data_IF_586535769834
#
_entry.id   IF_586535769834
#
_cell.length_a   1.000
_cell.length_b   1.000
_cell.length_c   1.000
_cell.angle_alpha   90.00
_cell.angle_beta   90.00
_cell.angle_gamma   90.00
#
_symmetry.space_group_name_H-M   'P 1'
#
loop_
_entity.id
_entity.type
_entity.pdbx_description
1 polymer ?
#
# COMPACT_ATOMS: atom_id res chain seq x y z
N UNK A 1 7.69 -10.92 -9.41
CA UNK A 1 7.69 -10.20 -8.31
C UNK A 1 6.46 -10.43 -7.66
N UNK A 2 6.89 -10.39 -6.11
CA UNK A 2 5.63 -10.41 -5.29
C UNK A 2 5.64 -9.51 -4.06
N UNK A 3 4.49 -9.64 -3.71
CA UNK A 3 4.43 -8.68 -2.23
C UNK A 3 3.11 -9.32 -1.45
N UNK A 4 3.08 -8.82 -0.29
CA UNK A 4 2.84 -9.32 0.85
C UNK A 4 1.98 -8.11 1.69
N UNK A 5 1.53 -8.02 2.78
CA UNK A 5 1.17 -6.80 4.11
C UNK A 5 1.23 -7.00 5.16
N UNK A 6 2.05 -7.11 6.05
CA UNK A 6 2.15 -7.19 7.45
C UNK A 6 0.54 -6.64 8.19
N UNK A 7 0.25 -5.71 7.82
CA UNK A 7 -0.79 -5.23 8.10
C UNK A 7 -1.24 -3.86 7.07
N UNK A 8 -2.80 -3.36 7.11
CA UNK A 8 -3.12 -2.01 6.69
C UNK A 8 -4.40 -1.41 7.55
N UNK A 9 -4.03 -0.31 8.23
CA UNK A 9 -4.90 0.45 8.78
C UNK A 9 -4.53 1.43 9.80
N UNK A 10 -5.06 1.95 10.86
CA UNK A 10 -4.85 3.29 12.04
C UNK A 10 -4.04 2.19 12.86
N UNK A 11 -3.82 0.86 13.52
CA UNK A 11 -3.08 0.30 13.82
C UNK A 11 -1.63 0.35 13.71
N UNK A 12 -1.27 0.09 12.18
CA UNK A 12 0.06 0.23 11.35
C UNK A 12 -0.33 -0.28 10.22
N UNK A 13 0.80 0.52 9.40
CA UNK A 13 0.83 0.05 8.14
C UNK A 13 2.16 -0.51 7.52
N UNK A 14 2.63 -1.46 7.13
CA UNK A 14 3.70 -2.42 6.01
C UNK A 14 3.29 -3.28 5.40
N UNK A 15 3.87 -2.84 4.30
CA UNK A 15 3.80 -3.75 2.99
C UNK A 15 5.03 -4.37 2.45
N UNK A 16 5.34 -5.68 1.67
CA UNK A 16 6.68 -6.01 1.83
C UNK A 16 6.79 -6.21 -0.05
N UNK A 17 7.82 -6.08 -0.70
CA UNK A 17 7.85 -5.84 -2.15
C UNK A 17 9.01 -6.49 -2.01
N UNK A 18 8.63 -8.10 -3.09
CA UNK A 18 9.95 -8.64 -3.41
C UNK A 18 10.51 -8.66 -4.61
N UNK A 19 11.71 -9.03 -5.28
CA UNK A 19 11.96 -9.16 -6.29
C UNK A 19 13.71 -9.83 -6.11
N UNK A 20 13.47 -11.28 -6.70
CA UNK A 20 14.92 -11.95 -5.91
C UNK A 20 15.43 -11.65 -4.77
N UNK A 21 16.82 -11.41 -4.38
CA UNK A 21 17.17 -11.10 -3.43
C UNK A 21 17.13 -9.57 -2.51
N UNK A 22 16.29 -8.88 -3.86
CA UNK A 22 15.66 -7.17 -3.07
C UNK A 22 14.14 -7.66 -2.54
N UNK A 23 14.18 -7.20 -1.05
CA UNK A 23 13.05 -6.89 -0.33
C UNK A 23 12.80 -5.45 0.11
N UNK A 24 11.67 -4.98 -0.26
CA UNK A 24 11.58 -3.58 0.11
C UNK A 24 10.38 -3.67 0.96
N UNK A 25 10.64 -2.33 2.08
CA UNK A 25 9.34 -2.46 3.28
C UNK A 25 9.07 -1.06 2.83
N UNK A 26 7.55 -1.10 3.31
CA UNK A 26 7.00 0.27 2.86
C UNK A 26 6.52 0.43 3.87
N UNK A 27 6.68 1.58 4.76
CA UNK A 27 6.51 1.97 5.86
C UNK A 27 6.78 0.45 6.86
N UNK A 28 6.83 1.51 8.53
CA UNK A 28 6.35 0.30 9.19
C UNK A 28 5.69 1.02 10.47
N UNK A 29 4.44 0.93 10.73
CA UNK A 29 3.77 1.80 11.62
C UNK A 29 3.62 0.47 12.88
N UNK A 30 4.49 -0.87 12.78
CA UNK A 30 4.55 -1.40 14.10
C UNK A 30 5.73 -1.39 15.17
N UNK A 31 5.80 -2.06 16.20
CA UNK A 31 6.51 -1.99 17.11
C UNK A 31 7.77 -3.27 16.31
N UNK A 32 9.10 -3.21 16.62
CA UNK A 32 9.66 -4.67 15.92
C UNK A 32 9.19 -6.09 16.70
N UNK A 33 8.62 -6.07 17.81
CA UNK A 33 8.08 -7.44 17.70
C UNK A 33 7.55 -8.22 17.26
N UNK A 34 6.63 -7.09 16.91
CA UNK A 34 5.30 -7.12 16.03
C UNK A 34 5.40 -7.57 14.70
N UNK A 35 6.51 -6.20 14.00
CA UNK A 35 7.04 -6.55 12.65
C UNK A 35 7.48 -7.83 12.74
N UNK A 36 8.68 -8.02 13.73
CA UNK A 36 9.21 -9.22 13.67
C UNK A 36 8.56 -10.56 13.59
N UNK A 37 7.22 -10.54 14.19
CA UNK A 37 6.33 -11.89 14.66
C UNK A 37 5.75 -11.88 13.24
N UNK A 38 5.15 -10.64 12.34
CA UNK A 38 4.35 -10.88 11.14
C UNK A 38 5.02 -10.86 10.13
N UNK A 39 6.68 -10.81 10.08
CA UNK A 39 7.42 -10.97 8.78
C UNK A 39 7.78 -12.81 9.31
N UNK A 40 8.02 -13.47 10.51
CA UNK A 40 7.68 -14.33 10.64
C UNK A 40 6.97 -15.64 9.66
N UNK A 41 5.86 -15.14 9.65
CA UNK A 41 5.20 -16.13 9.23
C UNK A 41 4.66 -16.03 8.11
N UNK A 42 5.55 -15.25 7.09
CA UNK A 42 5.83 -14.79 5.99
C UNK A 42 6.94 -15.40 5.47
N UNK A 43 7.94 -16.07 6.48
CA UNK A 43 9.13 -16.91 6.20
C UNK A 43 10.37 -15.83 5.79
N UNK A 44 9.95 -14.18 6.39
CA UNK A 44 11.33 -13.21 6.23
C UNK A 44 11.56 -12.82 7.67
N UNK A 45 12.46 -12.47 7.48
CA UNK A 45 13.29 -11.93 8.64
C UNK A 45 13.50 -10.34 8.41
N UNK A 46 13.81 -9.64 9.38
CA UNK A 46 14.64 -8.16 9.73
C UNK A 46 15.70 -8.18 8.67
N UNK A 47 17.01 -9.05 8.76
CA UNK A 47 17.80 -9.27 7.92
C UNK A 47 17.54 -9.24 6.49
N UNK A 48 16.88 -9.77 6.00
CA UNK A 48 16.37 -9.88 4.76
C UNK A 48 15.95 -8.60 3.97
N UNK A 49 15.78 -7.53 4.71
CA UNK A 49 15.12 -6.20 4.47
C UNK A 49 16.27 -5.64 3.99
N UNK A 50 16.15 -4.84 2.60
CA UNK A 50 17.29 -4.44 1.62
C UNK A 50 17.28 -2.67 2.17
N UNK A 51 15.56 -2.20 1.97
CA UNK A 51 15.39 -1.01 2.45
C UNK A 51 14.10 -0.59 3.31
N UNK A 52 14.00 0.45 4.27
CA UNK A 52 12.44 1.20 3.94
C UNK A 52 12.10 2.22 3.56
N UNK A 53 11.03 2.59 2.71
CA UNK A 53 10.74 3.39 2.15
C UNK A 53 9.62 4.10 2.74
N UNK A 54 9.47 4.81 2.81
CA UNK A 54 8.80 5.35 3.82
C UNK A 54 7.79 6.64 3.19
N UNK A 55 6.21 6.38 2.60
CA UNK A 55 5.31 7.14 2.27
C UNK A 55 5.24 8.76 2.86
N UNK A 56 5.05 8.51 4.03
CA UNK A 56 4.67 9.54 4.89
C UNK A 56 5.36 9.92 6.22
N UNK A 57 4.77 11.15 7.14
CA UNK A 57 5.22 11.02 8.26
C UNK A 57 4.24 10.43 10.08
N UNK A 58 3.06 9.98 9.06
CA UNK A 58 1.81 9.73 10.56
C UNK A 58 2.47 8.91 10.89
N UNK A 59 2.15 8.84 12.59
CA UNK A 59 2.68 7.25 13.11
C UNK A 59 2.17 6.04 12.90
N UNK A 60 1.07 5.64 12.55
CA UNK A 60 0.63 4.20 11.77
C UNK A 60 1.49 4.03 10.30
N UNK A 61 2.43 4.52 10.26
CA UNK A 61 3.46 4.47 8.81
C UNK A 61 5.17 4.48 9.42
N UNK A 62 5.27 6.04 10.12
CA UNK A 62 6.69 5.76 10.58
C UNK A 62 6.83 4.92 12.10
N UNK A 63 6.44 5.04 12.92
CA UNK A 63 6.47 5.29 14.42
C UNK A 63 7.70 3.58 14.67
N UNK A 64 7.52 2.80 14.11
CA UNK A 64 8.28 1.45 14.11
C UNK A 64 10.06 1.69 13.42
N UNK A 65 9.64 2.78 12.11
CA UNK A 65 10.87 2.79 11.17
C UNK A 65 12.56 2.96 11.60
N UNK A 66 12.23 3.94 12.95
CA UNK A 66 13.81 4.01 13.09
C UNK A 66 14.24 3.07 14.07
N UNK A 67 13.33 2.49 14.58
CA UNK A 67 13.96 1.48 15.62
C UNK A 67 14.23 0.07 14.90
N UNK A 68 13.67 -0.24 13.79
CA UNK A 68 13.57 -1.09 13.05
C UNK A 68 14.76 -1.21 12.43
N UNK A 69 15.25 -0.04 11.78
CA UNK A 69 15.98 0.43 11.04
C UNK A 69 17.65 0.39 11.72
N UNK A 70 17.51 0.79 12.61
CA UNK A 70 18.73 0.88 13.87
C UNK A 70 19.03 -0.80 13.85
N UNK A 71 18.25 -1.69 14.29
CA UNK A 71 17.98 -3.11 14.60
C UNK A 71 19.11 -3.77 13.63
N UNK A 72 18.26 -3.41 12.14
CA UNK A 72 18.86 -4.55 11.31
C UNK A 72 20.00 -3.55 10.56
N UNK A 73 20.39 -2.67 10.75
CA UNK A 73 21.02 -2.00 10.27
C UNK A 73 20.61 -1.47 8.40
N UNK A 74 19.14 -1.15 8.10
CA UNK A 74 18.49 -0.99 7.27
C UNK A 74 18.62 0.27 6.86
N UNK A 75 18.69 0.97 5.67
CA UNK A 75 18.92 2.42 5.02
C UNK A 75 17.42 2.28 4.80
N UNK A 76 17.12 3.50 4.88
CA UNK A 76 15.72 4.15 5.14
C UNK A 76 15.72 5.52 3.60
N UNK A 77 14.51 5.31 3.20
CA UNK A 77 14.42 6.40 1.72
C UNK A 77 13.04 7.12 1.90
N UNK A 78 13.16 8.02 2.08
CA UNK A 78 12.19 9.10 2.15
C UNK A 78 11.92 10.30 1.22
N UNK A 79 10.92 10.79 0.87
CA UNK A 79 11.15 12.26 0.11
C UNK A 79 11.70 13.66 0.78
N UNK A 80 11.80 14.27 0.31
CA UNK A 80 12.79 15.60 1.02
C UNK A 80 11.78 16.16 2.30
N UNK A 81 10.58 16.55 2.11
CA UNK A 81 9.82 16.94 2.69
C UNK A 81 9.31 15.64 3.84
N UNK A 82 9.15 14.71 3.81
CA UNK A 82 8.93 13.68 4.41
C UNK A 82 10.14 13.37 5.54
N UNK A 83 11.22 13.54 5.30
CA UNK A 83 12.49 13.23 5.66
C UNK A 83 12.78 14.74 6.53
N UNK A 84 12.18 16.05 6.59
CA UNK A 84 12.04 16.69 7.66
C UNK A 84 11.60 16.38 8.78
N UNK A 85 10.53 15.47 8.66
CA UNK A 85 9.53 15.20 9.82
C UNK A 85 10.63 13.51 10.88
N UNK A 86 11.03 13.33 9.63
CA UNK A 86 12.12 11.97 10.68
C UNK A 86 12.99 12.43 11.21
N UNK A 87 13.41 11.61 12.56
CA UNK A 87 14.24 11.81 13.31
C UNK A 87 15.16 10.44 13.99
N UNK A 88 15.84 10.92 14.40
CA UNK A 88 17.00 9.43 14.62
C UNK A 88 17.24 8.58 13.81
N UNK A 89 17.55 8.75 12.33
CA UNK A 89 17.56 7.84 11.40
C UNK A 89 19.23 8.24 11.14
N UNK A 90 20.13 7.38 11.36
CA UNK A 90 21.13 7.63 10.68
C UNK A 90 21.19 6.78 8.86
N UNK A 91 21.70 8.00 8.14
CA UNK A 91 21.63 6.77 6.63
C UNK A 91 20.29 7.41 6.37
N UNK A 92 19.28 8.39 6.32
CA UNK A 92 18.52 8.56 5.77
C UNK A 92 18.89 8.99 4.80
N UNK A 93 18.19 8.57 3.36
CA UNK A 93 17.92 8.59 1.94
C UNK A 93 17.02 9.59 1.16
N UNK A 94 17.19 10.92 0.89
CA UNK A 94 16.13 11.57 0.46
C UNK A 94 16.18 10.93 -1.45
N UNK A 95 14.78 10.79 -1.48
CA UNK A 95 15.06 10.69 -2.77
C UNK A 95 13.93 12.03 -4.04
N UNK A 96 14.25 11.86 -4.84
CA UNK A 96 12.97 13.21 -5.31
C UNK A 96 12.25 12.55 -5.60
N UNK A 97 10.78 13.38 -5.02
CA UNK A 97 9.21 12.53 -5.98
C UNK A 97 8.93 12.81 -6.95
N UNK A 98 9.57 13.62 -8.04
CA UNK A 98 9.21 13.77 -8.92
C UNK A 98 10.33 12.98 -10.17
N UNK A 99 11.19 11.82 -9.85
CA UNK A 99 11.81 11.13 -10.60
C UNK A 99 11.85 9.74 -9.70
N UNK A 100 11.65 9.17 -10.80
CA UNK A 100 12.22 7.73 -10.80
C UNK A 100 13.34 7.04 -10.24
N UNK A 101 14.07 6.32 -9.24
CA UNK A 101 15.33 5.62 -8.92
C UNK A 101 15.28 3.91 -9.25
N UNK A 102 16.39 3.64 -8.98
CA UNK A 102 16.71 1.99 -8.98
C UNK A 102 16.80 1.90 -7.26
N UNK A 103 16.42 0.92 -7.10
CA UNK A 103 16.51 0.24 -5.39
C UNK A 103 16.69 -1.04 -5.72
N UNK A 104 17.93 -2.11 -5.89
CA UNK A 104 17.91 -3.32 -5.79
C UNK A 104 17.63 -3.52 -7.35
N UNK A 105 16.45 -5.10 -6.95
CA UNK A 105 15.73 -5.22 -8.66
C UNK A 105 14.78 -4.44 -9.33
N UNK A 106 14.70 -2.97 -8.28
CA UNK A 106 13.05 -2.64 -8.46
C UNK A 106 13.57 -0.93 -9.49
N UNK A 107 12.81 -0.72 -10.22
CA UNK A 107 12.91 0.83 -10.57
C UNK A 107 11.34 1.45 -9.94
N UNK A 108 11.58 2.30 -8.89
CA UNK A 108 10.77 2.44 -8.05
C UNK A 108 10.23 3.88 -8.60
N UNK A 109 9.14 4.22 -9.22
CA UNK A 109 7.97 5.56 -8.84
C UNK A 109 7.86 6.40 -8.01
N UNK A 110 8.10 6.67 -7.50
CA UNK A 110 7.31 8.06 -6.62
C UNK A 110 6.06 8.72 -7.10
N UNK A 111 4.91 8.47 -6.29
CA UNK A 111 3.86 9.51 -7.06
C UNK A 111 3.37 10.21 -5.51
N UNK A 112 3.19 11.32 -5.89
CA UNK A 112 3.04 12.49 -4.85
C UNK A 112 1.23 12.18 -4.74
N UNK A 113 0.66 12.21 -3.80
CA UNK A 113 -1.16 11.79 -3.40
C UNK A 113 -1.46 13.27 -2.68
N UNK A 114 -2.95 13.34 -2.74
CA UNK A 114 -3.34 14.56 -1.58
C UNK A 114 -3.35 13.75 -0.54
N UNK A 115 -2.48 13.83 0.39
CA UNK A 115 -3.13 13.47 2.05
C UNK A 115 -2.38 14.87 2.84
N UNK A 116 -2.77 14.56 4.31
CA UNK A 116 -2.56 16.12 5.02
C UNK A 116 -0.95 16.10 5.71
N UNK A 117 -0.25 15.56 5.17
CA UNK A 117 1.42 15.09 5.76
C UNK A 117 2.01 16.02 4.38
N UNK A 118 3.72 16.33 5.16
CA UNK A 118 4.54 17.10 4.30
C UNK A 118 4.87 17.05 3.27
N UNK A 119 5.24 16.00 2.57
CA UNK A 119 5.45 15.23 0.86
C UNK A 119 4.89 14.08 0.69
N UNK A 120 3.76 13.53 0.79
CA UNK A 120 3.07 12.12 0.83
C UNK A 120 3.63 11.64 -0.39
N UNK A 121 4.01 10.52 -0.41
CA UNK A 121 4.56 9.58 -1.35
C UNK A 121 4.10 8.13 -1.74
N UNK A 122 3.37 8.01 -2.75
CA UNK A 122 2.67 6.51 -2.77
C UNK A 122 3.73 5.82 -3.66
N UNK A 123 3.97 4.76 -3.96
CA UNK A 123 5.12 3.69 -5.00
C UNK A 123 3.96 3.46 -6.38
N UNK A 124 5.02 3.13 -7.88
CA UNK A 124 4.51 2.29 -8.60
C UNK A 124 6.17 1.12 -8.49
N UNK A 125 6.04 0.32 -8.60
CA UNK A 125 7.59 -1.11 -8.75
C UNK A 125 7.33 -1.29 -10.07
N UNK A 126 8.41 -1.50 -11.10
CA UNK A 126 8.68 -2.31 -11.91
C UNK A 126 9.79 -3.04 -11.66
N UNK A 127 9.51 -3.84 -12.12
CA UNK A 127 10.39 -5.34 -12.76
C UNK A 127 10.69 -6.42 -13.54
N UNK A 128 11.44 -6.84 -13.97
CA UNK A 128 10.94 -7.74 -15.21
C UNK A 128 9.30 -7.61 -16.06
N UNK A 129 8.96 -6.29 -16.81
CA UNK A 129 8.15 -5.74 -17.15
C UNK A 129 6.69 -6.32 -16.67
N UNK A 130 6.63 -6.59 -15.21
CA UNK A 130 5.59 -6.54 -14.04
C UNK A 130 5.73 -5.32 -13.80
N UNK A 131 4.44 -4.74 -13.43
CA UNK A 131 4.37 -3.70 -12.88
C UNK A 131 3.03 -3.67 -11.18
N UNK A 132 3.99 -3.03 -10.36
CA UNK A 132 2.90 -3.30 -9.31
C UNK A 132 2.63 -1.95 -8.64
N UNK A 133 1.34 -1.54 -8.74
CA UNK A 133 0.98 0.21 -7.86
C UNK A 133 0.63 -0.15 -6.35
N UNK A 134 1.13 0.96 -5.28
CA UNK A 134 0.90 0.68 -4.44
C UNK A 134 -0.08 2.06 -3.83
N UNK A 135 -1.28 2.07 -3.33
CA UNK A 135 -1.66 3.44 -3.13
C UNK A 135 -2.71 3.27 -1.92
N UNK A 136 -2.03 3.89 -0.79
CA UNK A 136 -2.90 4.11 0.32
C UNK A 136 -2.96 5.50 0.42
N UNK A 137 -3.80 5.72 1.64
CA UNK A 137 -3.14 7.38 2.13
C UNK A 137 -3.88 8.47 1.27
N UNK A 138 -4.46 8.48 0.47
CA UNK A 138 -5.06 9.50 -0.27
C UNK A 138 -6.20 10.09 -0.41
N UNK A 139 -6.49 11.30 -0.52
CA UNK A 139 -7.88 12.12 -0.20
C UNK A 139 -8.70 12.23 -1.31
N UNK A 140 -8.16 12.52 -2.14
CA UNK A 140 -8.82 12.84 -3.68
C UNK A 140 -7.51 12.04 -5.06
N UNK A 141 -8.38 11.97 -5.70
CA UNK A 141 -7.97 11.06 -7.24
C UNK A 141 -7.38 12.19 -8.12
N UNK A 142 -6.17 12.42 -8.35
CA UNK A 142 -5.76 13.13 -9.40
C UNK A 142 -5.65 12.36 -10.67
N UNK A 143 -5.55 13.17 -11.99
CA UNK A 143 -5.54 12.68 -13.10
C UNK A 143 -4.05 11.74 -13.45
N UNK A 144 -2.95 12.57 -12.93
CA UNK A 144 -1.59 11.84 -12.72
C UNK A 144 -1.91 10.28 -11.88
N UNK A 145 -2.46 10.16 -11.05
CA UNK A 145 -2.56 9.21 -10.56
C UNK A 145 -3.36 8.06 -11.56
N UNK A 146 -4.47 8.06 -12.56
CA UNK A 146 -5.21 7.60 -13.19
C UNK A 146 -3.82 6.85 -13.98
N UNK A 147 -3.13 8.19 -14.45
CA UNK A 147 -1.96 7.83 -15.56
C UNK A 147 -0.37 6.65 -15.33
N UNK A 148 -0.34 7.29 -13.81
CA UNK A 148 0.61 6.05 -13.49
C UNK A 148 0.14 4.92 -13.03
N UNK A 149 -0.97 4.60 -12.74
CA UNK A 149 -1.75 3.40 -12.07
C UNK A 149 -2.22 2.42 -13.67
N UNK A 150 -2.49 2.95 -14.73
CA UNK A 150 -2.84 2.53 -15.91
C UNK A 150 -1.77 1.36 -16.14
N UNK A 151 -2.07 -0.15 -16.74
CA UNK A 151 -1.21 -1.48 -17.01
C UNK A 151 -0.45 -1.53 -15.90
N UNK A 152 -1.05 -1.88 -14.72
CA UNK A 152 -0.02 -2.09 -13.87
C UNK A 152 -0.60 -3.65 -14.03
N UNK A 153 -0.22 -4.56 -13.18
CA UNK A 153 -0.20 -5.83 -13.27
C UNK A 153 -0.79 -6.34 -11.55
N UNK A 154 -0.69 -5.75 -10.72
CA UNK A 154 -1.26 -5.77 -9.71
C UNK A 154 -1.16 -4.45 -9.00
N UNK A 155 -2.57 -4.19 -8.09
CA UNK A 155 -2.43 -2.96 -7.28
C UNK A 155 -3.52 -3.15 -5.68
N UNK A 156 -2.58 -2.62 -5.02
CA UNK A 156 -2.89 -2.70 -3.41
C UNK A 156 -3.49 -1.26 -3.84
N UNK A 157 -5.06 -0.92 -3.39
CA UNK A 157 -5.47 0.58 -3.37
C UNK A 157 -6.74 0.30 -1.76
N UNK A 158 -6.18 2.22 -1.26
CA UNK A 158 -7.26 2.29 -0.05
C UNK A 158 -8.33 2.01 -0.52
N UNK A 159 -9.34 1.25 0.07
CA UNK A 159 -10.99 1.51 0.92
C UNK A 159 -11.26 2.04 1.96
N UNK A 160 -11.04 3.17 2.29
CA UNK A 160 -11.24 3.87 3.73
C UNK A 160 -12.56 3.78 4.30
N UNK A 161 -13.24 3.88 4.01
CA UNK A 161 -14.36 4.35 4.82
C UNK A 161 -15.98 3.86 3.74
N UNK A 162 -16.30 3.37 4.29
CA UNK A 162 -18.08 3.87 4.05
C UNK A 162 -18.62 4.55 4.41
N UNK A 163 -19.21 6.09 3.36
CA UNK A 163 -19.52 7.16 3.77
C UNK A 163 -20.69 7.31 4.83
N UNK A 164 -21.77 6.21 4.65
CA UNK A 164 -22.60 6.51 5.63
C UNK A 164 -22.33 5.63 6.89
N UNK A 165 -21.80 5.11 7.04
CA UNK A 165 -20.91 4.39 8.31
C UNK A 165 -20.18 5.57 8.64
N UNK A 166 -19.62 6.36 7.91
CA UNK A 166 -18.66 7.56 8.76
C UNK A 166 -19.56 8.68 9.46
N UNK A 167 -20.18 9.22 8.24
CA UNK A 167 -21.45 10.51 8.53
C UNK A 167 -22.38 10.03 10.39
N UNK A 168 -22.60 8.51 9.84
CA UNK A 168 -23.15 8.18 11.42
C UNK A 168 -22.83 7.39 12.44
N UNK A 169 -21.54 7.81 12.26
CA UNK A 169 -20.71 7.07 13.39
C UNK A 169 -20.25 7.82 14.35
N UNK A 170 -19.26 7.34 15.68
CA UNK A 170 -18.62 7.53 16.64
C UNK A 170 -17.59 8.50 16.70
N UNK A 171 -17.17 8.93 15.85
CA UNK A 171 -15.86 9.72 15.04
C UNK A 171 -16.62 11.16 15.39
N UNK A 172 -15.77 11.89 16.17
CA UNK A 172 -16.31 13.38 16.81
C UNK A 172 -16.44 14.35 14.74
N UNK A 173 -17.11 15.42 14.43
CA UNK A 173 -17.47 16.06 13.58
C UNK A 173 -15.89 16.51 13.27
N UNK A 174 -14.64 16.78 13.77
CA UNK A 174 -13.73 17.33 13.30
C UNK A 174 -13.27 16.15 12.91
N UNK A 175 -12.93 14.82 12.63
CA UNK A 175 -12.64 13.74 12.96
C UNK A 175 -13.12 13.52 11.25
N UNK A 176 -14.24 13.17 11.79
CA UNK A 176 -14.93 13.01 10.05
C UNK A 176 -14.71 14.11 9.31
N UNK A 177 -14.90 15.24 9.33
CA UNK A 177 -14.38 16.11 8.29
C UNK A 177 -12.61 16.14 7.74
N UNK A 178 -11.90 15.72 8.39
CA UNK A 178 -10.50 15.46 7.91
C UNK A 178 -10.24 14.29 7.20
N UNK A 179 -11.21 13.27 7.56
CA UNK A 179 -11.49 11.89 6.97
C UNK A 179 -11.98 12.14 5.34
N UNK A 180 -12.94 13.03 5.38
CA UNK A 180 -13.56 12.96 4.18
C UNK A 180 -13.12 14.17 2.97
N UNK A 181 -12.05 15.01 3.64
CA UNK A 181 -11.65 16.00 2.53
C UNK A 181 -10.95 15.15 1.90
N UNK A 182 -10.47 16.53 0.96
CA UNK A 182 -10.00 16.20 -0.36
C UNK A 182 -8.13 15.79 -0.11
N UNK A 183 -7.64 16.07 1.35
CA UNK A 183 -6.35 15.15 1.69
C UNK A 183 -6.38 14.15 3.08
N UNK A 184 -7.80 13.56 2.63
CA UNK A 184 -8.08 13.04 3.87
C UNK A 184 -7.90 11.44 2.96
N UNK A 185 -8.50 10.53 3.26
CA UNK A 185 -8.58 9.21 2.24
C UNK A 185 -10.01 8.72 1.55
N UNK A 186 -9.49 7.89 0.94
CA UNK A 186 -10.67 7.55 -0.30
C UNK A 186 -12.05 6.48 0.38
N UNK A 187 -12.87 7.04 0.14
CA UNK A 187 -14.08 6.14 0.22
C UNK A 187 -14.11 5.37 -0.73
N UNK A 188 -15.32 4.20 -0.45
CA UNK A 188 -15.29 2.72 -1.41
C UNK A 188 -15.71 3.45 -2.46
N UNK A 189 -16.46 4.62 -2.47
CA UNK A 189 -17.06 5.23 -3.94
C UNK A 189 -16.15 5.73 -4.91
N UNK A 190 -15.09 6.11 -4.53
CA UNK A 190 -13.74 6.96 -4.85
C UNK A 190 -13.29 5.89 -5.53
N UNK A 191 -12.54 5.02 -5.01
CA UNK A 191 -11.96 4.11 -5.02
C UNK A 191 -12.64 3.42 -6.31
N UNK A 192 -13.84 3.01 -6.25
CA UNK A 192 -14.50 2.57 -7.47
C UNK A 192 -14.13 3.34 -8.74
N UNK A 193 -14.18 5.08 -8.57
CA UNK A 193 -14.43 5.89 -9.40
C UNK A 193 -13.04 5.64 -9.67
N UNK A 194 -11.68 5.65 -8.99
CA UNK A 194 -10.73 5.07 -9.94
C UNK A 194 -10.08 3.88 -10.62
N UNK A 195 -10.62 2.66 -10.02
CA UNK A 195 -10.38 1.23 -10.63
C UNK A 195 -11.76 1.23 -11.98
N UNK A 196 -12.76 2.36 -12.41
CA UNK A 196 -13.86 2.06 -13.91
C UNK A 196 -12.64 2.69 -14.40
N UNK A 197 -11.74 3.56 -14.25
CA UNK A 197 -10.64 4.06 -15.47
C UNK A 197 -9.64 3.34 -15.54
N UNK A 198 -9.30 2.08 -15.04
CA UNK A 198 -8.17 1.28 -15.00
C UNK A 198 -8.37 -0.26 -15.89
N UNK A 199 -7.56 -0.74 -16.41
CA UNK A 199 -7.77 -1.75 -17.45
C UNK A 199 -8.09 -3.30 -16.01
N UNK A 200 -8.71 -2.96 -14.91
CA UNK A 200 -8.65 -4.08 -13.73
C UNK A 200 -9.07 -5.62 -13.90
N UNK A 201 -9.15 -6.17 -15.36
CA UNK A 201 -9.38 -7.48 -15.90
C UNK A 201 -8.30 -7.60 -15.98
N UNK A 202 -7.09 -6.74 -16.73
CA UNK A 202 -5.79 -7.45 -16.85
C UNK A 202 -5.58 -7.47 -15.39
N UNK A 203 -5.72 -7.29 -14.04
CA UNK A 203 -4.93 -6.96 -12.79
C UNK A 203 -5.22 -8.83 -12.68
N UNK A 204 -3.86 -9.28 -12.18
CA UNK A 204 -3.62 -10.78 -11.48
C UNK A 204 -4.23 -10.28 -9.96
N UNK A 205 -4.04 -9.45 -9.21
CA UNK A 205 -3.77 -9.56 -8.20
C UNK A 205 -4.90 -7.52 -7.59
N UNK A 206 -5.91 -7.66 -7.50
CA UNK A 206 -6.42 -6.15 -7.13
C UNK A 206 -6.80 -6.62 -5.27
N UNK A 207 -6.08 -5.87 -4.46
CA UNK A 207 -5.90 -5.86 -2.55
C UNK A 207 -6.15 -4.52 -2.58
N UNK A 208 -7.54 -4.58 -1.75
CA UNK A 208 -8.41 -3.86 -0.90
C UNK A 208 -7.30 -3.32 0.43
N UNK A 209 -6.74 -2.30 0.69
CA UNK A 209 -6.18 -1.74 1.72
C UNK A 209 -6.46 -0.56 2.57
N UNK A 210 -6.36 -0.67 3.67
CA UNK A 210 -6.23 0.44 4.88
C UNK A 210 -8.01 0.97 5.27
N UNK A 211 -8.51 -0.07 5.03
CA UNK A 211 -10.12 -0.38 5.68
C UNK A 211 -10.27 -0.23 6.91
N UNK A 212 -11.34 1.08 7.29
CA UNK A 212 -11.17 1.41 9.01
C UNK A 212 -12.55 0.22 9.36
N UNK A 213 -11.66 -0.11 10.83
CA UNK A 213 -12.75 -0.83 11.37
C UNK A 213 -13.76 -0.44 12.20
N UNK A 214 -14.21 0.86 12.15
CA UNK A 214 -15.08 1.99 12.34
C UNK A 214 -16.09 2.00 11.93
N UNK A 215 -15.64 3.05 10.24
CA UNK A 215 -16.14 3.42 9.75
C UNK A 215 -16.40 2.44 8.19
N UNK A 216 -15.84 0.87 8.01
CA UNK A 216 -16.60 0.16 7.14
C UNK A 216 -16.08 -1.45 7.24
N UNK A 217 -16.62 -2.40 6.75
CA UNK A 217 -16.25 -3.64 6.67
C UNK A 217 -15.90 -4.01 5.48
N UNK A 218 -14.91 -5.39 5.87
CA UNK A 218 -14.76 -6.38 4.54
C UNK A 218 -16.22 -6.40 3.26
N UNK A 219 -17.00 -7.46 4.17
CA UNK A 219 -18.07 -7.42 3.32
C UNK A 219 -18.26 -6.06 2.65
N UNK A 220 -18.47 -4.86 3.18
CA UNK A 220 -19.08 -3.70 2.15
C UNK A 220 -17.76 -3.55 0.87
N UNK A 221 -16.72 -3.63 1.51
CA UNK A 221 -15.98 -3.19 0.28
C UNK A 221 -15.59 -4.32 -0.89
N UNK A 222 -15.70 -5.71 -0.24
CA UNK A 222 -15.70 -6.65 -1.39
C UNK A 222 -17.11 -6.32 -2.29
N UNK A 223 -18.12 -5.77 -1.61
CA UNK A 223 -19.46 -5.69 -2.48
C UNK A 223 -19.26 -4.93 -3.23
N UNK A 224 -19.30 -3.29 -3.00
CA UNK A 224 -19.50 -2.33 -3.38
C UNK A 224 -18.29 -2.03 -4.55
N UNK A 225 -16.64 -2.66 -4.68
CA UNK A 225 -15.97 -2.89 -5.74
C UNK A 225 -16.22 -4.04 -6.47
N UNK A 226 -16.96 -5.35 -6.06
CA UNK A 226 -17.14 -6.43 -7.21
C UNK A 226 -17.99 -6.20 -7.99
N UNK A 227 -19.10 -5.43 -7.47
CA UNK A 227 -20.24 -5.21 -7.91
C UNK A 227 -20.21 -4.04 -9.04
N UNK A 228 -19.23 -3.13 -9.23
CA UNK A 228 -18.86 -1.84 -9.84
C UNK A 228 -17.77 -2.43 -11.10
N UNK A 229 -16.77 -3.38 -10.78
CA UNK A 229 -15.83 -3.52 -12.11
C UNK A 229 -16.58 -5.13 -12.41
N UNK A 230 -17.75 -5.42 -12.18
CA UNK A 230 -18.61 -7.07 -12.60
C UNK A 230 -17.48 -8.13 -12.59
N UNK A 231 -16.68 -8.09 -11.44
CA UNK A 231 -15.78 -9.52 -10.90
C UNK A 231 -16.52 -10.53 -9.73
N UNK A 232 -15.93 -11.45 -9.66
CA UNK A 232 -16.31 -12.15 -8.44
C UNK A 232 -15.60 -11.65 -7.21
N UNK A 233 -15.79 -11.87 -6.05
CA UNK A 233 -15.75 -11.33 -4.62
C UNK A 233 -14.55 -11.81 -4.68
N UNK A 234 -14.33 -13.44 -4.74
CA UNK A 234 -12.85 -14.42 -4.69
C UNK A 234 -11.93 -13.90 -5.45
N UNK A 235 -11.78 -13.40 -6.82
CA UNK A 235 -10.74 -12.00 -7.35
C UNK A 235 -10.08 -11.16 -6.36
N UNK A 236 -10.77 -10.87 -5.85
CA UNK A 236 -10.85 -9.28 -4.65
C UNK A 236 -9.92 -10.04 -3.64
N UNK A 237 -9.08 -9.60 -2.81
CA UNK A 237 -8.56 -9.83 -1.58
C UNK A 237 -8.83 -8.31 -0.72
N UNK A 238 -8.65 -8.77 0.99
CA UNK A 238 -8.61 -7.72 1.68
C UNK A 238 -7.57 -7.50 2.54
N UNK A 239 -6.74 -6.42 3.02
CA UNK A 239 -5.72 -7.06 3.77
C UNK A 239 -6.25 -6.46 5.21
N UNK A 240 -6.26 -7.55 6.62
CA UNK A 240 -6.77 -7.70 7.87
C UNK A 240 -5.57 -6.95 8.73
N UNK A 241 -6.15 -6.35 9.18
CA UNK A 241 -5.51 -5.46 10.51
C UNK A 241 -4.39 -6.10 11.32
N UNK A 242 -5.02 -7.50 11.68
CA UNK A 242 -4.24 -8.80 12.47
C UNK A 242 -3.21 -9.69 11.59
N UNK A 243 -3.98 -10.47 10.53
CA UNK A 243 -3.54 -10.98 9.95
C UNK A 243 -2.27 -10.49 8.53
N UNK A 244 -3.15 -9.34 8.24
CA UNK A 244 -2.30 -8.44 6.98
C UNK A 244 -2.46 -9.62 5.96
N UNK A 245 -1.68 -10.07 4.88
CA UNK A 245 -1.87 -10.75 3.47
C UNK A 245 -0.88 -11.52 3.14
N UNK A 246 -0.82 -12.77 3.21
CA UNK A 246 0.07 -13.23 2.41
C UNK A 246 0.76 -13.27 1.07
N UNK A 247 1.85 -13.78 0.73
CA UNK A 247 2.50 -13.46 -0.56
C UNK A 247 1.51 -13.38 -1.62
N UNK A 248 1.15 -12.34 -2.51
CA UNK A 248 0.43 -12.20 -3.98
C UNK A 248 1.69 -12.60 -5.00
N UNK A 249 1.69 -13.43 -5.76
CA UNK A 249 3.24 -13.55 -7.12
C UNK A 249 2.64 -12.82 -7.90
N UNK A 250 3.46 -12.33 -8.90
CA UNK A 250 2.95 -11.46 -10.26
C UNK A 250 3.79 -12.66 -11.05
N UNK A 251 3.14 -13.43 -12.07
CA UNK A 251 3.85 -14.08 -13.01
C UNK A 251 3.75 -13.25 -14.40
N UNK A 252 4.47 -13.70 -15.29
CA UNK A 252 4.76 -13.14 -16.94
C UNK A 252 4.01 -14.04 -17.65
N UNK A 253 3.46 -15.43 -17.85
CA UNK A 253 2.61 -15.76 -18.57
C UNK A 253 1.04 -16.06 -17.68
N UNK A 254 0.17 -15.09 -18.04
CA UNK A 254 -1.27 -15.51 -17.96
C UNK A 254 -2.06 -16.80 -18.98
N UNK A 255 -1.19 -17.41 -19.79
CA UNK A 255 -1.98 -18.20 -20.94
C UNK A 255 -1.22 -19.45 -20.58
N UNK A 256 -0.79 -19.95 -19.40
CA UNK A 256 -1.14 -21.76 -19.41
C UNK A 256 -2.24 -21.93 -18.43
N UNK A 257 -3.48 -21.84 -18.58
CA UNK A 257 -4.62 -22.73 -18.14
C UNK A 257 -3.93 -23.92 -18.66
N UNK A 258 -3.60 -25.24 -17.40
CA UNK A 258 -3.70 -26.37 -17.92
C UNK A 258 -4.96 -26.74 -18.84
N UNK A 259 -4.16 -27.52 -19.97
CA UNK A 259 -5.22 -28.09 -20.86
C UNK A 259 -4.34 -29.39 -19.37
N UNK A 260 -5.08 -30.30 -18.38
CA UNK A 260 -4.81 -31.03 -17.65
C UNK A 260 -6.33 -32.01 -17.31
N UNK A 261 -6.86 -32.35 -18.79
CA UNK A 261 -7.79 -33.89 -19.27
C UNK A 261 -6.96 -34.47 -20.02
N UNK A 262 -6.41 -35.74 -19.48
CA UNK A 262 -6.14 -36.95 -20.25
C UNK A 262 -6.20 -38.22 -19.52
#
# INVERSE_FOLDING_TARGET
>A
MRFASLGSGSRGNSTLVQQGDTLLMIDNGFSIKETDKRMARLGVSGEDISAILVTHEHGDHLSGVARYARRYNISVWASHGTATMIKDIDGLQCFNSHESFNLGGFLVEPVLVPHDAREPTQFIFRSNDMKLGVMTDTGSITQHMIEVLAGCDALLLECNYDRDMLLNGVYPESLKRRVVGDWGHLDNQQSVHLLKQLETEKLQHLVLAHVSEKNNSHELVLDCVSSAIHCDRARLKVIDQDDGLDWCTLTTDINSKETLHA
#
